data_IF_117684654768
#
_entry.id   IF_117684654768
#
_cell.length_a   1.000
_cell.length_b   1.000
_cell.length_c   1.000
_cell.angle_alpha   90.00
_cell.angle_beta   90.00
_cell.angle_gamma   90.00
#
_symmetry.space_group_name_H-M   'P 1'
#
loop_
_entity.id
_entity.type
_entity.pdbx_description
1 polymer ?
#
# COMPACT_ATOMS: atom_id res chain seq x y z
N UNK A 1 1.87 -13.93 14.70
CA UNK A 1 1.05 -12.99 14.42
C UNK A 1 0.73 -13.80 13.08
N UNK A 2 0.13 -12.82 12.79
CA UNK A 2 -0.94 -13.08 11.41
C UNK A 2 0.04 -12.93 10.64
N UNK A 3 0.36 -13.92 9.16
CA UNK A 3 1.11 -14.00 7.58
C UNK A 3 0.36 -12.85 6.92
N UNK A 4 1.58 -12.33 6.40
CA UNK A 4 1.70 -11.51 5.75
C UNK A 4 0.28 -11.59 4.35
N UNK A 5 0.29 -12.70 4.44
CA UNK A 5 -0.54 -13.26 3.17
C UNK A 5 -2.20 -12.86 3.83
N UNK A 6 -2.61 -12.59 4.91
CA UNK A 6 -3.85 -12.65 5.49
C UNK A 6 -3.82 -11.33 6.15
N UNK A 7 -3.16 -10.22 5.60
CA UNK A 7 -3.28 -9.06 6.09
C UNK A 7 -3.77 -7.98 5.36
N UNK A 8 -4.64 -7.23 6.08
CA UNK A 8 -5.56 -6.26 5.06
C UNK A 8 -5.05 -5.14 5.39
N UNK A 9 -4.66 -3.90 3.82
CA UNK A 9 -4.26 -2.47 4.43
C UNK A 9 -5.85 -1.66 4.70
N UNK A 10 -6.12 -0.85 5.24
CA UNK A 10 -7.79 -0.29 5.52
C UNK A 10 -7.34 1.02 4.42
N UNK A 11 -8.19 1.63 3.83
CA UNK A 11 -8.33 2.98 3.01
C UNK A 11 -9.53 3.46 3.26
N UNK A 12 -9.30 4.68 3.61
CA UNK A 12 -10.43 5.52 4.18
C UNK A 12 -10.51 6.73 2.45
N UNK A 13 -11.75 6.48 2.51
CA UNK A 13 -12.00 7.71 1.05
C UNK A 13 -13.43 8.01 1.19
N UNK A 14 -14.04 9.62 1.50
CA UNK A 14 -15.05 10.07 1.44
C UNK A 14 -16.45 8.96 2.20
N UNK A 15 -15.61 9.01 3.27
CA UNK A 15 -16.79 8.60 4.25
C UNK A 15 -17.20 6.55 4.14
N UNK A 16 -16.35 6.14 3.24
CA UNK A 16 -16.21 4.70 2.94
C UNK A 16 -14.32 4.20 3.47
N UNK A 17 -14.64 3.30 3.70
CA UNK A 17 -13.27 2.35 3.89
C UNK A 17 -13.49 0.91 3.55
N UNK A 18 -12.58 0.59 2.77
CA UNK A 18 -12.17 -0.77 2.21
C UNK A 18 -11.10 -1.14 2.48
N UNK A 19 -11.62 -2.50 3.00
CA UNK A 19 -10.34 -3.41 3.01
C UNK A 19 -9.53 -3.71 1.98
N UNK A 20 -8.06 -3.49 1.70
CA UNK A 20 -7.18 -3.87 0.13
C UNK A 20 -6.26 -5.24 0.79
N UNK A 21 -6.61 -6.42 0.33
CA UNK A 21 -6.07 -7.86 0.87
C UNK A 21 -4.97 -7.72 -0.21
N UNK A 22 -3.98 -8.61 -0.03
CA UNK A 22 -2.58 -8.83 -0.82
C UNK A 22 -2.57 -8.68 -2.04
N UNK A 23 -2.05 -8.17 -2.95
CA UNK A 23 -2.17 -7.45 -4.39
C UNK A 23 -0.83 -8.84 -4.89
N UNK A 24 0.19 -8.69 -4.31
CA UNK A 24 1.60 -9.51 -4.43
C UNK A 24 2.51 -9.66 -3.77
N UNK A 25 2.97 -11.37 -3.60
CA UNK A 25 4.29 -11.32 -2.94
C UNK A 25 5.46 -11.35 -4.20
N UNK A 26 6.38 -11.07 -4.36
CA UNK A 26 7.43 -10.78 -4.91
C UNK A 26 8.86 -11.72 -4.58
N UNK A 27 9.82 -12.30 -4.59
CA UNK A 27 11.32 -12.40 -4.57
C UNK A 27 11.69 -11.45 -4.69
N UNK A 28 12.82 -10.51 -4.58
CA UNK A 28 13.62 -9.79 -4.23
C UNK A 28 14.21 -9.25 -6.19
N UNK A 29 14.24 -8.57 -6.77
CA UNK A 29 14.63 -8.57 -7.84
C UNK A 29 13.90 -9.64 -9.20
N UNK A 30 13.06 -9.77 -8.65
CA UNK A 30 11.93 -10.57 -9.56
C UNK A 30 10.92 -10.04 -9.77
N UNK A 31 10.42 -9.97 -11.08
CA UNK A 31 9.04 -9.25 -11.54
C UNK A 31 7.56 -10.28 -11.44
N UNK A 32 6.73 -10.14 -10.53
CA UNK A 32 6.08 -11.15 -10.32
C UNK A 32 4.56 -10.82 -11.39
N UNK A 33 4.05 -10.94 -11.89
CA UNK A 33 2.35 -10.26 -12.24
C UNK A 33 1.29 -10.39 -11.02
N UNK A 34 0.66 -9.22 -10.77
CA UNK A 34 -0.50 -9.14 -10.16
C UNK A 34 -1.96 -9.17 -11.05
N UNK A 35 -2.22 -9.67 -10.05
CA UNK A 35 -4.10 -9.47 -10.60
C UNK A 35 -4.41 -7.89 -10.86
N UNK A 36 -6.06 -7.66 -11.02
CA UNK A 36 -6.65 -6.43 -10.79
C UNK A 36 -6.87 -5.99 -9.32
N UNK A 37 -5.87 -4.52 -8.89
CA UNK A 37 -6.13 -4.82 -7.87
C UNK A 37 -7.45 -3.71 -7.79
N UNK A 38 -8.44 -3.86 -6.39
CA UNK A 38 -9.55 -3.31 -6.14
C UNK A 38 -9.57 -1.42 -6.40
N UNK A 39 -10.32 -1.49 -6.28
CA UNK A 39 -11.17 0.60 -6.82
C UNK A 39 -11.38 0.97 -5.76
N UNK A 40 -11.15 2.07 -5.43
CA UNK A 40 -11.81 2.88 -4.46
C UNK A 40 -12.43 4.23 -5.34
N UNK A 41 -13.92 4.59 -4.84
CA UNK A 41 -14.39 6.00 -5.69
C UNK A 41 -13.50 7.46 -4.92
N UNK A 42 -12.74 8.16 -5.60
CA UNK A 42 -12.31 9.36 -5.65
C UNK A 42 -12.85 10.20 -4.91
N UNK A 43 -12.95 10.67 -4.03
CA UNK A 43 -13.53 11.89 -3.29
C UNK A 43 -13.18 13.22 -4.29
N UNK A 44 -14.07 14.15 -4.24
CA UNK A 44 -13.80 15.40 -4.78
C UNK A 44 -12.91 15.89 -4.59
N UNK A 45 -12.85 15.99 -3.21
CA UNK A 45 -11.95 17.36 -2.07
C UNK A 45 -11.36 16.34 -0.44
N UNK A 46 -10.86 16.56 -0.09
CA UNK A 46 -10.15 15.82 1.21
C UNK A 46 -9.07 15.35 0.97
N UNK A 47 -8.88 14.50 2.15
CA UNK A 47 -7.71 13.65 2.08
C UNK A 47 -8.70 11.62 1.97
N UNK A 48 -7.49 10.96 1.83
CA UNK A 48 -7.68 9.87 1.52
C UNK A 48 -6.76 8.90 2.71
N UNK A 49 -7.16 7.85 3.56
CA UNK A 49 -6.25 8.09 4.70
C UNK A 49 -6.17 6.35 4.40
N UNK A 50 -5.19 5.83 5.06
CA UNK A 50 -4.17 4.90 4.79
C UNK A 50 -3.61 4.30 6.11
N UNK A 51 -4.64 3.02 6.37
CA UNK A 51 -3.91 2.37 7.73
C UNK A 51 -3.65 1.32 7.13
N UNK A 52 -2.08 0.51 8.37
CA UNK A 52 -1.78 -0.31 8.17
C UNK A 52 -2.17 -1.30 9.33
N UNK A 53 -1.84 -2.53 9.67
CA UNK A 53 -2.13 -3.14 10.75
C UNK A 53 -0.64 -3.21 11.07
N UNK A 54 -0.92 -3.53 12.94
CA UNK A 54 0.39 -4.01 13.31
C UNK A 54 1.36 -4.27 12.81
N UNK A 55 1.34 -5.56 12.53
CA UNK A 55 2.30 -6.21 11.67
C UNK A 55 3.52 -5.70 10.43
N UNK A 56 2.58 -4.83 9.46
CA UNK A 56 3.11 -3.91 9.02
C UNK A 56 4.00 -2.64 9.48
N UNK A 57 3.53 -1.98 10.62
CA UNK A 57 3.77 -1.00 11.17
C UNK A 57 5.11 -1.02 12.15
N UNK A 58 5.12 -2.64 12.72
CA UNK A 58 6.47 -3.12 13.70
C UNK A 58 7.40 -3.06 12.71
N UNK A 59 7.15 -3.38 10.86
CA UNK A 59 8.60 -3.66 9.94
C UNK A 59 8.26 -2.00 9.26
N UNK A 60 9.65 -1.33 8.52
CA UNK A 60 9.39 -0.81 8.10
C UNK A 60 8.51 -0.45 6.50
N UNK A 61 7.78 0.19 6.13
CA UNK A 61 6.86 0.13 4.88
C UNK A 61 7.04 1.09 4.19
N UNK A 62 6.32 1.56 2.72
CA UNK A 62 6.60 2.27 1.76
C UNK A 62 5.15 2.90 1.23
N UNK A 63 4.96 4.24 1.59
CA UNK A 63 3.51 4.19 0.63
C UNK A 63 4.41 5.23 -0.46
N UNK A 64 3.60 4.54 -1.78
CA UNK A 64 3.97 4.94 -3.27
C UNK A 64 2.34 5.64 -3.66
N UNK A 65 2.26 7.44 -3.94
CA UNK A 65 1.07 7.51 -4.32
C UNK A 65 1.33 8.18 -5.35
N UNK A 66 0.29 7.80 -6.53
CA UNK A 66 0.21 7.86 -8.00
C UNK A 66 -0.49 8.74 -8.63
N UNK A 67 -0.31 10.19 -8.99
CA UNK A 67 -1.27 10.86 -9.23
C UNK A 67 -1.16 10.97 -10.97
N UNK A 68 -2.22 11.83 -11.44
CA UNK A 68 -2.45 11.83 -12.93
C UNK A 68 -1.58 12.82 -13.67
N UNK A 69 -0.54 13.38 -12.64
CA UNK A 69 0.45 14.37 -12.96
C UNK A 69 1.49 14.02 -12.09
N UNK A 70 2.46 13.28 -13.37
CA UNK A 70 3.58 12.82 -12.53
C UNK A 70 4.54 13.38 -11.64
N UNK A 71 4.64 15.26 -11.81
CA UNK A 71 5.29 16.19 -10.70
C UNK A 71 4.08 15.75 -9.49
N UNK A 72 3.16 14.92 -9.37
CA UNK A 72 2.70 15.29 -8.14
C UNK A 72 3.08 13.57 -7.75
N UNK A 73 3.68 12.75 -7.97
CA UNK A 73 3.85 11.51 -7.52
C UNK A 73 5.15 11.79 -6.31
N UNK A 74 4.52 10.88 -4.71
CA UNK A 74 5.02 11.28 -3.79
C UNK A 74 5.70 9.78 -3.57
N UNK A 75 6.84 9.49 -2.70
CA UNK A 75 6.78 8.30 -2.25
C UNK A 75 7.78 8.41 -0.43
N UNK A 76 7.11 7.64 0.33
CA UNK A 76 7.03 8.06 1.64
C UNK A 76 7.77 7.19 2.33
N UNK A 77 8.59 6.77 2.98
CA UNK A 77 9.24 5.84 3.90
C UNK A 77 8.83 5.79 5.60
N UNK A 78 7.96 4.94 6.00
CA UNK A 78 8.10 4.74 7.70
C UNK A 78 9.13 3.47 7.98
N UNK A 79 9.98 3.90 8.94
CA UNK A 79 10.80 3.07 9.98
C UNK A 79 10.36 2.38 10.79
N UNK A 80 10.64 1.22 11.00
CA UNK A 80 9.90 0.32 11.94
C UNK A 80 9.40 0.67 13.25
N UNK A 81 8.10 0.71 13.38
CA UNK A 81 7.20 1.74 15.07
C UNK A 81 6.85 3.35 14.66
N UNK A 82 7.59 3.38 13.21
CA UNK A 82 7.16 4.68 13.26
C UNK A 82 5.68 5.47 12.85
N UNK A 83 4.81 4.70 12.24
CA UNK A 83 3.51 5.33 12.31
C UNK A 83 2.78 3.99 11.49
N UNK A 84 1.55 4.13 11.97
CA UNK A 84 0.14 2.67 11.92
C UNK A 84 -0.48 3.27 10.42
N UNK A 85 -0.62 4.63 10.20
CA UNK A 85 -1.50 5.62 9.12
C UNK A 85 -0.87 6.72 8.23
N UNK A 86 -1.09 7.34 7.45
CA UNK A 86 -1.12 8.17 6.97
C UNK A 86 -2.18 8.64 5.62
N UNK A 87 -2.27 9.82 5.47
CA UNK A 87 -3.13 10.76 5.06
C UNK A 87 -2.21 11.01 3.23
N UNK A 88 -3.10 11.29 2.40
CA UNK A 88 -2.88 12.09 1.19
C UNK A 88 -4.11 12.97 0.60
N UNK A 89 -3.78 14.21 0.17
CA UNK A 89 -4.78 14.65 -0.71
C UNK A 89 -5.06 13.72 -1.83
N UNK A 90 -7.04 13.65 -2.50
CA UNK A 90 -7.36 13.13 -2.95
C UNK A 90 -7.11 14.04 -4.15
N UNK A 91 -7.29 15.42 -3.93
CA UNK A 91 -6.90 16.02 -5.32
C UNK A 91 -5.86 17.52 -4.64
N UNK A 92 -4.90 17.48 -4.97
CA UNK A 92 -3.62 18.06 -5.14
C UNK A 92 -3.89 20.07 -5.05
N UNK A 93 -3.12 20.51 -4.58
CA UNK A 93 -3.56 22.06 -4.33
C UNK A 93 -3.50 22.41 -6.49
N UNK A 94 -2.46 21.36 -6.94
CA UNK A 94 -2.56 21.66 -8.27
C UNK A 94 -3.22 21.37 -9.30
N UNK A 95 -4.43 20.27 -8.57
CA UNK A 95 -5.41 20.00 -9.57
C UNK A 95 -5.11 18.25 -9.95
N UNK A 96 -4.06 17.51 -9.29
CA UNK A 96 -3.57 16.53 -9.78
C UNK A 96 -4.57 16.07 -8.82
N UNK A 97 -4.99 14.36 -9.54
CA UNK A 97 -5.80 13.37 -8.89
C UNK A 97 -5.20 12.06 -8.60
N UNK A 98 -5.19 11.42 -6.92
CA UNK A 98 -4.96 10.53 -7.12
C UNK A 98 -5.55 9.57 -8.04
N UNK A 99 -4.73 8.49 -8.80
CA UNK A 99 -4.81 7.51 -9.17
C UNK A 99 -4.58 6.27 -9.08
N UNK A 100 -2.90 5.75 -8.17
CA UNK A 100 -3.37 4.70 -7.44
C UNK A 100 -1.98 4.84 -6.48
N UNK A 101 -2.29 3.88 -5.24
CA UNK A 101 -1.74 4.11 -4.06
C UNK A 101 -0.99 2.45 -3.65
N UNK A 102 -0.08 2.16 -3.50
CA UNK A 102 0.47 1.06 -3.24
C UNK A 102 1.73 1.09 -2.00
N UNK A 103 1.57 0.01 -1.18
CA UNK A 103 1.71 -0.14 0.23
C UNK A 103 2.96 -1.25 0.39
N UNK A 104 4.16 -1.40 0.09
CA UNK A 104 5.06 -1.92 0.18
C UNK A 104 5.56 -2.45 1.72
N UNK A 105 5.92 -3.44 1.86
CA UNK A 105 6.96 -3.90 2.81
C UNK A 105 8.19 -4.92 2.70
N UNK A 106 8.74 -5.52 3.15
CA UNK A 106 9.96 -6.18 2.97
C UNK A 106 9.81 -7.50 4.16
N UNK A 107 9.64 -8.49 4.00
CA UNK A 107 9.10 -9.84 4.93
C UNK A 107 10.08 -11.13 4.08
N UNK A 108 9.64 -11.89 5.43
CA UNK A 108 11.11 -13.09 5.02
C UNK A 108 9.75 -14.68 4.76
N UNK A 109 9.84 -14.73 3.61
CA UNK A 109 9.15 -16.15 3.84
C UNK A 109 9.59 -17.47 3.79
N UNK A 110 9.66 -18.55 4.73
CA UNK A 110 9.98 -19.80 4.77
C UNK A 110 9.39 -20.44 3.80
N UNK A 111 9.91 -21.48 3.54
CA UNK A 111 10.12 -22.34 2.53
C UNK A 111 9.73 -24.07 3.26
N UNK A 112 9.68 -24.62 2.44
CA UNK A 112 9.32 -26.30 3.59
C UNK A 112 10.13 -26.75 3.65
N UNK A 113 11.23 -26.41 3.03
CA UNK A 113 12.69 -26.60 3.69
C UNK A 113 12.87 -26.15 4.89
N UNK A 114 12.69 -25.44 5.03
CA UNK A 114 12.88 -24.53 6.73
C UNK A 114 14.16 -23.04 5.78
N UNK A 115 14.14 -23.64 4.65
CA UNK A 115 15.00 -22.35 3.85
C UNK A 115 13.95 -20.65 3.64
N UNK A 116 14.60 -19.52 4.45
CA UNK A 116 14.06 -18.19 4.59
C UNK A 116 14.71 -17.09 3.07
N UNK A 117 13.16 -17.15 2.33
CA UNK A 117 13.48 -16.07 1.46
C UNK A 117 13.19 -14.72 1.58
N UNK A 118 13.83 -13.74 1.13
CA UNK A 118 13.28 -12.29 1.08
C UNK A 118 12.60 -11.92 0.23
N UNK A 119 11.04 -11.56 0.69
CA UNK A 119 10.15 -11.17 -0.57
C UNK A 119 9.73 -9.60 -0.35
N UNK A 120 9.32 -8.91 -1.78
CA UNK A 120 8.17 -7.67 -1.17
C UNK A 120 7.01 -8.17 -1.30
N UNK A 121 6.27 -7.87 -0.18
CA UNK A 121 4.65 -7.38 -0.12
C UNK A 121 4.25 -6.47 -0.68
N UNK A 122 3.06 -6.37 -1.61
CA UNK A 122 2.75 -5.32 -2.07
C UNK A 122 1.21 -5.44 -1.90
N UNK A 123 0.40 -4.13 -1.32
CA UNK A 123 -1.08 -3.93 -1.50
C UNK A 123 -1.26 -3.01 -2.49
N UNK A 124 -2.42 -3.31 -3.39
CA UNK A 124 -2.60 -2.31 -4.78
C UNK A 124 -3.84 -1.57 -4.56
N UNK A 125 -4.22 -0.34 -4.39
CA UNK A 125 -5.43 0.37 -4.71
C UNK A 125 -5.69 1.31 -6.03
N UNK A 126 -6.47 1.39 -6.66
CA UNK A 126 -7.21 2.19 -7.72
C UNK A 126 -7.71 2.89 -7.38
N UNK A 127 -8.02 4.43 -8.03
CA UNK A 127 -9.07 5.32 -7.38
C UNK A 127 -10.12 5.53 -8.95
N UNK A 128 -11.24 5.72 -9.18
CA UNK A 128 -11.64 6.31 -10.20
C UNK A 128 -12.18 7.32 -10.10
#
# INVERSE_FOLDING_TARGET
GTPVRDLEVAVAAGGQTEQVPLYTVCELDVECPGGEPPSVRLPDQGDVNFTVPDEIERNSWRLLLIYDDPAANTERVFTSGESGEETAPAVTESGAKLVVAEITTLDIEKGDDGEETPVIATWSVGFD
#
